data_IF_072576953828
#
_entry.id   IF_072576953828
#
_cell.length_a   1.000
_cell.length_b   1.000
_cell.length_c   1.000
_cell.angle_alpha   90.00
_cell.angle_beta   90.00
_cell.angle_gamma   90.00
#
_symmetry.space_group_name_H-M   'P 1'
#
loop_
_entity.id
_entity.type
_entity.pdbx_description
1 polymer ?
#
# COMPACT_ATOMS: atom_id res chain seq x y z
N UNK A 1 -1.66 16.23 0.77
CA UNK A 1 -2.36 15.54 1.53
C UNK A 1 -2.64 14.33 1.09
N UNK A 2 -3.34 14.25 -0.16
CA UNK A 2 -3.74 12.82 -1.01
C UNK A 2 -2.44 11.94 -0.32
N UNK A 3 -1.40 12.22 -0.56
CA UNK A 3 -0.43 11.32 -0.70
C UNK A 3 -0.18 10.73 1.00
N UNK A 4 -0.33 11.39 2.06
CA UNK A 4 -0.22 10.87 3.07
C UNK A 4 -1.15 10.26 3.60
N UNK A 5 -2.33 10.53 2.86
CA UNK A 5 -3.68 9.69 3.06
C UNK A 5 -3.28 7.95 2.34
N UNK A 6 -3.18 8.00 1.43
CA UNK A 6 -2.43 6.88 0.92
C UNK A 6 -1.13 6.11 1.49
N UNK A 7 -0.22 6.89 2.18
CA UNK A 7 0.68 6.37 2.87
C UNK A 7 0.50 5.63 4.21
N UNK A 8 -0.78 6.63 4.79
CA UNK A 8 -1.21 5.71 5.55
C UNK A 8 -2.64 4.67 5.51
N UNK A 9 -3.07 4.51 4.78
CA UNK A 9 -3.67 3.46 4.10
C UNK A 9 -2.14 2.11 4.20
N UNK A 10 -1.49 2.40 3.22
CA UNK A 10 -0.37 1.41 2.88
C UNK A 10 0.35 0.71 4.29
N UNK A 11 0.51 1.74 5.37
CA UNK A 11 1.24 1.60 6.78
C UNK A 11 -0.13 0.42 7.50
N UNK A 12 -1.54 0.11 7.67
CA UNK A 12 -2.29 -1.04 7.99
C UNK A 12 -2.14 -2.06 7.33
N UNK A 13 -0.78 -2.35 6.77
CA UNK A 13 -1.03 -3.54 6.07
C UNK A 13 -0.07 -4.74 7.23
N UNK A 14 -0.87 -5.53 7.60
CA UNK A 14 -0.55 -6.56 8.51
C UNK A 14 -0.98 -6.61 10.24
N UNK A 15 -0.40 -7.01 10.51
CA UNK A 15 -1.20 -7.44 12.37
C UNK A 15 -0.73 -6.03 13.17
N UNK A 16 -1.46 -5.39 13.19
CA UNK A 16 -1.46 -4.01 13.86
C UNK A 16 -0.77 -4.37 15.63
N UNK A 17 -0.15 -5.64 15.71
CA UNK A 17 0.02 -5.97 16.68
C UNK A 17 1.71 -6.50 16.83
N UNK A 18 2.20 -6.55 15.17
CA UNK A 18 3.36 -6.72 14.28
C UNK A 18 4.23 -5.90 13.87
N UNK A 19 3.95 -4.52 14.39
CA UNK A 19 4.98 -3.18 13.34
C UNK A 19 6.55 -3.97 12.98
N UNK A 20 6.92 -4.60 12.47
CA UNK A 20 8.58 -4.74 12.67
C UNK A 20 8.99 -3.35 11.32
N UNK A 21 10.45 -2.97 11.92
CA UNK A 21 10.58 -2.17 11.02
C UNK A 21 10.73 -2.07 9.15
N UNK A 22 11.08 -3.46 8.81
CA UNK A 22 10.82 -3.40 7.34
C UNK A 22 9.60 -3.52 6.62
N UNK A 23 8.45 -3.90 7.38
CA UNK A 23 7.16 -3.45 7.10
C UNK A 23 6.74 -2.70 6.96
N UNK A 24 6.79 -2.01 7.65
CA UNK A 24 7.02 -0.21 7.53
C UNK A 24 7.27 0.34 6.08
N UNK A 25 9.33 -0.17 6.17
CA UNK A 25 9.81 -0.07 4.81
C UNK A 25 9.33 -0.34 3.70
N UNK A 26 8.80 -1.48 3.99
CA UNK A 26 8.29 -2.14 2.37
C UNK A 26 6.92 -1.33 2.12
N UNK A 27 6.26 -0.91 2.80
CA UNK A 27 4.58 -0.35 2.57
C UNK A 27 5.02 1.07 1.81
N UNK A 28 5.93 1.27 2.38
CA UNK A 28 6.72 2.84 2.05
C UNK A 28 6.90 2.87 0.46
N UNK A 29 7.90 2.16 0.29
CA UNK A 29 8.37 1.55 -1.04
C UNK A 29 7.38 1.48 -1.72
N UNK A 30 6.51 0.37 -1.54
CA UNK A 30 5.25 -0.14 -2.67
C UNK A 30 4.22 0.86 -2.73
N UNK A 31 4.01 1.79 -1.75
CA UNK A 31 2.95 3.05 -1.74
C UNK A 31 3.90 4.15 -3.07
N UNK A 32 5.11 4.14 -2.85
CA UNK A 32 5.55 4.94 -3.83
C UNK A 32 5.93 4.50 -5.65
N UNK A 33 5.96 2.91 -5.24
CA UNK A 33 6.06 2.55 -6.66
C UNK A 33 4.63 2.34 -7.23
N UNK A 34 3.64 2.01 -6.76
CA UNK A 34 2.16 2.51 -7.44
C UNK A 34 1.90 3.16 -7.53
N UNK A 35 1.97 4.57 -6.95
CA UNK A 35 2.00 6.15 -6.95
C UNK A 35 2.75 6.39 -8.43
N UNK A 36 4.46 6.23 -8.70
CA UNK A 36 4.74 6.15 -9.52
C UNK A 36 4.27 5.59 -10.66
N UNK A 37 3.70 4.30 -10.80
CA UNK A 37 3.27 3.28 -11.99
C UNK A 37 1.88 3.26 -12.37
N UNK A 38 1.35 3.75 -11.57
CA UNK A 38 -0.17 3.72 -11.58
C UNK A 38 -0.96 2.85 -12.62
N UNK A 39 -0.53 1.21 -11.87
CA UNK A 39 -1.23 0.72 -12.43
C UNK A 39 -2.59 0.47 -13.03
N UNK A 40 -3.76 -0.28 -13.93
CA UNK A 40 -4.58 -0.22 -14.09
C UNK A 40 -5.73 -0.86 -12.31
N UNK A 41 -6.28 -0.06 -12.53
CA UNK A 41 -7.13 1.21 -12.93
C UNK A 41 -6.99 2.41 -12.35
N UNK A 42 -5.80 3.33 -11.67
CA UNK A 42 -5.36 4.25 -11.17
C UNK A 42 -5.60 5.27 -12.09
N UNK A 43 -4.81 4.89 -13.32
CA UNK A 43 -4.60 6.44 -14.68
C UNK A 43 -6.30 6.31 -14.80
N UNK A 44 -7.42 5.83 -14.60
CA UNK A 44 -8.83 5.91 -15.46
C UNK A 44 -9.36 7.23 -13.86
N UNK A 45 -8.77 6.92 -13.13
CA UNK A 45 -9.08 7.95 -12.11
C UNK A 45 -9.18 9.39 -11.70
N UNK A 46 -7.55 9.63 -12.60
CA UNK A 46 -7.19 10.64 -13.24
C UNK A 46 -7.78 11.57 -14.19
N UNK A 47 -8.70 10.85 -14.98
CA UNK A 47 -9.33 11.31 -16.01
C UNK A 47 -10.92 12.10 -15.61
N UNK A 48 -11.21 11.85 -14.38
CA UNK A 48 -12.07 12.59 -13.82
C UNK A 48 -11.20 13.94 -13.57
N UNK A 49 -11.35 15.17 -14.12
CA UNK A 49 -11.26 16.24 -13.77
C UNK A 49 -11.56 17.51 -13.14
N UNK A 50 -11.35 16.54 -11.58
CA UNK A 50 -11.88 17.32 -10.12
C UNK A 50 -10.35 16.77 -9.28
N UNK A 51 -10.59 18.04 -8.27
CA UNK A 51 -8.72 17.80 -7.27
C UNK A 51 -9.49 15.99 -6.76
N UNK A 52 -11.02 15.37 -6.65
CA UNK A 52 -10.86 14.35 -6.09
C UNK A 52 -10.04 13.34 -6.97
N UNK A 53 -10.21 13.25 -8.01
CA UNK A 53 -9.43 12.42 -8.90
C UNK A 53 -7.82 12.14 -8.61
N UNK A 54 -7.11 13.14 -8.19
CA UNK A 54 -6.15 12.78 -7.23
C UNK A 54 -5.85 12.43 -6.27
N UNK A 55 -7.08 12.91 -5.24
CA UNK A 55 -7.03 12.18 -3.81
C UNK A 55 -7.12 10.59 -4.34
N UNK A 56 -8.35 10.29 -5.23
CA UNK A 56 -8.81 8.70 -5.72
C UNK A 56 -7.17 8.10 -5.92
N UNK A 57 -6.87 8.54 -6.53
CA UNK A 57 -5.36 7.98 -6.91
C UNK A 57 -4.87 7.60 -6.06
N UNK A 58 -4.40 8.58 -4.95
CA UNK A 58 -3.34 8.03 -4.04
C UNK A 58 -3.68 7.10 -3.30
N UNK A 59 -5.23 7.30 -2.65
CA UNK A 59 -5.85 6.42 -2.07
C UNK A 59 -6.08 4.67 -3.11
N UNK A 60 -6.14 4.94 -3.98
CA UNK A 60 -5.56 3.58 -4.44
C UNK A 60 -4.31 2.74 -4.49
N UNK A 61 -3.34 3.35 -4.73
CA UNK A 61 -2.19 2.91 -4.73
C UNK A 61 -1.95 2.83 -3.14
N UNK A 62 -2.25 3.57 -2.41
CA UNK A 62 -2.39 3.11 -0.77
C UNK A 62 -3.00 1.63 -0.50
N UNK A 63 -4.18 1.20 -1.34
CA UNK A 63 -4.84 -0.09 -1.07
C UNK A 63 -4.22 -0.76 -1.95
N UNK A 64 -3.20 -1.10 -2.92
CA UNK A 64 -2.25 -1.32 -3.44
C UNK A 64 -1.16 -2.04 -2.78
N UNK A 65 -0.62 -0.98 -2.15
CA UNK A 65 0.38 -1.53 -1.25
C UNK A 65 -0.09 -2.01 -0.08
N UNK A 66 -1.22 -1.76 0.68
CA UNK A 66 -1.74 -2.57 1.40
C UNK A 66 -1.89 -3.82 1.30
N UNK A 67 -2.68 -4.15 0.31
CA UNK A 67 -2.70 -5.65 -0.04
C UNK A 67 -1.42 -6.24 -0.19
N UNK A 68 -0.57 -5.90 -1.22
CA UNK A 68 0.75 -6.21 -1.30
C UNK A 68 1.87 -6.72 -0.23
N UNK A 69 2.26 -5.58 0.56
CA UNK A 69 2.27 -5.39 1.54
C UNK A 69 1.98 -6.80 2.90
N UNK A 70 0.45 -6.70 3.03
CA UNK A 70 -0.25 -7.91 3.60
C UNK A 70 0.15 -9.16 3.12
N UNK A 71 0.15 -9.39 1.84
CA UNK A 71 1.03 -10.80 1.08
C UNK A 71 1.95 -11.30 1.82
N UNK A 72 3.02 -10.43 1.72
CA UNK A 72 4.71 -10.62 1.70
C UNK A 72 4.86 -10.48 3.59
N UNK A 73 4.11 -9.96 4.53
CA UNK A 73 4.09 -10.33 5.88
C UNK A 73 3.70 -11.77 5.85
N UNK A 74 2.15 -12.07 5.42
CA UNK A 74 1.51 -13.35 5.39
C UNK A 74 2.68 -14.38 5.32
N UNK A 75 3.44 -14.04 3.86
CA UNK A 75 4.29 -15.01 3.18
C UNK A 75 5.48 -15.30 4.07
N UNK A 76 5.71 -14.33 4.86
CA UNK A 76 6.91 -14.01 6.14
C UNK A 76 6.59 -15.17 7.11
N UNK A 77 5.07 -15.20 7.74
CA UNK A 77 4.85 -15.58 9.17
C UNK A 77 4.85 -17.08 9.05
N UNK A 78 3.68 -17.72 7.55
CA UNK A 78 3.58 -19.07 7.43
C UNK A 78 5.19 -19.44 7.12
N UNK A 79 6.25 -18.99 6.71
CA UNK A 79 7.17 -19.43 6.61
C UNK A 79 8.34 -19.45 8.02
N UNK A 80 7.63 -18.54 8.83
CA UNK A 80 8.49 -18.68 10.47
C UNK A 80 8.03 -19.71 10.61
N UNK A 81 6.17 -19.91 11.06
CA UNK A 81 5.44 -20.94 11.64
C UNK A 81 6.06 -22.26 10.91
N UNK A 82 6.22 -22.66 9.90
CA UNK A 82 6.18 -24.01 9.34
C UNK A 82 7.84 -24.46 9.73
N UNK A 83 8.77 -23.74 10.29
CA UNK A 83 9.89 -23.52 10.88
C UNK A 83 10.04 -24.04 11.90
N UNK A 84 8.56 -24.30 12.93
CA UNK A 84 8.70 -24.53 14.33
C UNK A 84 7.94 -25.94 14.81
#
# INVERSE_FOLDING_TARGET
>A
IDEVAGQMIALLSGPLWLPTWWSVLTAFILFRAFDIWKPYPIRRLEALESGLGIMADDLLAGVYALIVNSLLIAGYLLMFAARG
#
